data_IF_624441011528
#
_entry.id   IF_624441011528
#
_cell.length_a   1.000
_cell.length_b   1.000
_cell.length_c   1.000
_cell.angle_alpha   90.00
_cell.angle_beta   90.00
_cell.angle_gamma   90.00
#
_symmetry.space_group_name_H-M   'P 1'
#
loop_
_entity.id
_entity.type
_entity.pdbx_description
1 polymer ?
#
# COMPACT_ATOMS: atom_id res chain seq x y z
N UNK A 1 -28.69 4.18 -17.30
CA UNK A 1 -27.47 3.85 -17.80
C UNK A 1 -26.50 3.45 -18.97
N UNK A 2 -25.99 4.09 -19.46
CA UNK A 2 -25.24 3.25 -20.65
C UNK A 2 -23.79 2.46 -20.83
N UNK A 3 -23.78 1.45 -21.25
CA UNK A 3 -22.65 0.92 -21.32
C UNK A 3 -22.05 1.55 -22.02
N UNK A 4 -20.12 1.55 -21.79
CA UNK A 4 -19.51 2.42 -22.86
C UNK A 4 -19.01 1.56 -24.41
N UNK A 5 -18.60 2.15 -24.88
CA UNK A 5 -18.18 1.00 -26.17
C UNK A 5 -16.83 0.97 -26.15
N UNK A 6 -16.31 1.63 -25.39
CA UNK A 6 -14.04 1.46 -24.86
C UNK A 6 -13.77 1.71 -23.68
N UNK A 7 -13.88 0.10 -23.53
CA UNK A 7 -13.57 0.08 -22.20
C UNK A 7 -11.96 -0.85 -22.15
N UNK A 8 -11.91 -1.38 -21.17
CA UNK A 8 -10.31 -1.60 -20.71
C UNK A 8 -10.36 -3.17 -19.77
N UNK A 9 -9.45 -3.79 -19.95
CA UNK A 9 -9.25 -4.75 -19.32
C UNK A 9 -9.05 -4.16 -17.82
N UNK A 10 -9.43 -5.07 -16.54
CA UNK A 10 -9.52 -4.88 -15.27
C UNK A 10 -8.47 -6.04 -14.63
N UNK A 11 -7.49 -5.32 -14.14
CA UNK A 11 -6.09 -6.10 -13.42
C UNK A 11 -6.64 -6.54 -12.26
N UNK A 12 -6.41 -7.39 -11.58
CA UNK A 12 -6.30 -7.85 -10.20
C UNK A 12 -6.33 -7.38 -9.17
N UNK A 13 -4.87 -6.11 -9.54
CA UNK A 13 -4.29 -5.22 -8.41
C UNK A 13 -4.88 -3.94 -8.51
N UNK A 14 -5.34 -3.55 -9.52
CA UNK A 14 -6.06 -2.47 -9.39
C UNK A 14 -7.26 -1.91 -8.66
N UNK A 15 -7.55 -0.58 -7.68
CA UNK A 15 -8.41 -0.28 -7.94
C UNK A 15 -9.37 0.66 -8.59
N UNK A 16 -10.30 0.94 -7.71
CA UNK A 16 -11.56 1.57 -8.51
C UNK A 16 -11.00 3.29 -9.13
N UNK A 17 -10.76 3.80 -8.19
CA UNK A 17 -10.05 5.26 -8.84
C UNK A 17 -9.08 5.12 -9.87
N UNK A 18 -8.39 4.29 -9.95
CA UNK A 18 -6.82 4.16 -10.98
C UNK A 18 -7.72 3.40 -11.90
N UNK A 19 -8.99 2.77 -12.16
CA UNK A 19 -9.48 2.06 -13.33
C UNK A 19 -10.09 3.14 -14.12
N UNK A 20 -10.87 3.91 -12.85
CA UNK A 20 -11.71 5.40 -13.39
C UNK A 20 -10.77 5.84 -14.35
N UNK A 21 -9.91 6.13 -13.67
CA UNK A 21 -8.64 7.41 -14.51
C UNK A 21 -8.24 6.93 -16.16
N UNK A 22 -8.26 5.35 -15.97
CA UNK A 22 -7.72 4.66 -16.73
C UNK A 22 -8.53 4.61 -18.35
N UNK A 23 -9.84 4.60 -17.96
CA UNK A 23 -11.28 4.23 -18.33
C UNK A 23 -11.87 5.70 -19.27
N UNK A 24 -11.04 6.83 -18.15
CA UNK A 24 -11.24 8.24 -18.66
C UNK A 24 -10.37 8.67 -19.73
N UNK A 25 -9.29 8.57 -19.64
CA UNK A 25 -8.18 8.57 -20.65
C UNK A 25 -8.48 7.52 -22.08
N UNK A 26 -9.15 6.37 -21.99
CA UNK A 26 -9.41 5.76 -22.99
C UNK A 26 -10.32 6.25 -23.79
N UNK A 27 -11.43 6.68 -23.58
CA UNK A 27 -12.78 7.47 -23.65
C UNK A 27 -12.11 9.38 -23.76
N UNK A 28 -11.34 9.54 -23.91
CA UNK A 28 -10.82 10.98 -24.34
C UNK A 28 -11.03 11.69 -23.43
N UNK A 29 -11.12 11.83 -22.23
CA UNK A 29 -11.88 12.32 -21.12
C UNK A 29 -10.70 13.49 -20.81
N UNK A 30 -10.39 14.40 -20.39
CA UNK A 30 -9.59 16.00 -19.87
C UNK A 30 -8.97 14.96 -18.54
N UNK A 31 -9.81 14.42 -17.84
CA UNK A 31 -9.34 14.59 -16.60
C UNK A 31 -10.76 13.36 -15.85
N UNK A 32 -10.03 12.68 -15.01
CA UNK A 32 -10.91 11.63 -14.34
C UNK A 32 -12.34 12.20 -13.55
N UNK A 33 -12.14 13.45 -13.22
CA UNK A 33 -13.04 13.98 -12.73
C UNK A 33 -14.31 14.59 -13.21
N UNK A 34 -14.13 15.22 -14.65
CA UNK A 34 -14.68 15.02 -15.76
C UNK A 34 -15.40 14.31 -16.66
N UNK A 35 -14.95 13.37 -15.96
CA UNK A 35 -15.63 12.04 -16.99
C UNK A 35 -16.24 11.31 -15.77
N UNK A 36 -15.72 11.26 -14.58
CA UNK A 36 -16.77 10.68 -13.68
C UNK A 36 -18.59 11.68 -13.55
N UNK A 37 -18.34 13.22 -13.80
CA UNK A 37 -19.42 14.23 -13.52
C UNK A 37 -19.87 14.04 -14.89
N UNK A 38 -19.35 13.57 -16.28
CA UNK A 38 -20.11 13.06 -17.44
C UNK A 38 -21.07 11.47 -17.55
N UNK A 39 -20.65 11.03 -16.56
CA UNK A 39 -21.09 9.48 -16.44
C UNK A 39 -22.06 9.41 -15.37
N UNK A 40 -22.35 10.41 -14.62
CA UNK A 40 -22.81 10.45 -13.36
C UNK A 40 -22.25 9.44 -12.21
N UNK A 41 -20.94 9.57 -12.37
CA UNK A 41 -19.97 8.87 -11.32
C UNK A 41 -19.71 9.61 -10.02
N UNK A 42 -20.28 9.50 -9.07
CA UNK A 42 -19.39 10.28 -7.92
C UNK A 42 -18.43 9.84 -7.25
N UNK A 43 -17.03 10.40 -7.64
CA UNK A 43 -15.58 9.97 -7.61
C UNK A 43 -14.92 10.14 -6.00
N UNK A 44 -15.72 10.92 -5.17
CA UNK A 44 -15.45 11.25 -3.89
C UNK A 44 -15.97 10.01 -3.01
N UNK A 45 -17.65 9.88 -3.57
CA UNK A 45 -18.36 8.42 -2.94
C UNK A 45 -17.34 7.00 -2.97
N UNK A 46 -17.02 6.80 -4.91
CA UNK A 46 -15.97 6.10 -4.88
C UNK A 46 -15.29 5.73 -3.92
N UNK A 47 -14.34 7.03 -4.39
CA UNK A 47 -12.63 6.73 -3.25
C UNK A 47 -12.91 5.93 -2.00
N UNK A 48 -14.23 6.25 -1.53
CA UNK A 48 -14.69 6.24 0.00
C UNK A 48 -15.25 4.34 -0.58
N UNK A 49 -15.46 3.81 -0.96
CA UNK A 49 -15.77 2.80 -1.18
C UNK A 49 -17.22 2.33 -1.45
N UNK A 50 -17.94 3.31 -1.75
CA UNK A 50 -19.30 3.55 -1.58
C UNK A 50 -20.16 2.59 -3.15
N UNK A 51 -21.06 1.59 -2.63
CA UNK A 51 -21.25 0.50 -3.62
C UNK A 51 -21.96 0.96 -4.65
N UNK A 52 -22.88 2.01 -4.85
CA UNK A 52 -23.79 2.45 -5.96
C UNK A 52 -22.64 3.26 -6.90
N UNK A 53 -21.68 4.02 -6.45
CA UNK A 53 -20.52 4.55 -7.15
C UNK A 53 -19.95 3.28 -8.07
N UNK A 54 -19.75 2.43 -7.24
CA UNK A 54 -18.73 1.04 -7.55
C UNK A 54 -19.96 0.13 -8.87
N UNK A 55 -21.04 0.04 -8.21
CA UNK A 55 -21.64 -0.71 -9.15
C UNK A 55 -21.97 0.12 -10.92
N UNK A 56 -22.04 1.64 -10.85
CA UNK A 56 -22.46 2.11 -11.97
C UNK A 56 -20.90 2.08 -12.76
N UNK A 57 -19.51 2.16 -12.00
CA UNK A 57 -18.11 2.00 -13.12
C UNK A 57 -18.67 0.21 -13.41
N UNK A 58 -18.95 -0.61 -12.47
CA UNK A 58 -18.97 -2.02 -13.22
C UNK A 58 -20.01 -2.33 -14.45
N UNK A 59 -21.34 -1.96 -13.92
CA UNK A 59 -22.03 -1.51 -15.18
C UNK A 59 -21.19 -1.11 -16.50
N UNK A 60 -20.91 0.00 -16.55
CA UNK A 60 -20.63 1.12 -17.37
C UNK A 60 -19.32 0.11 -18.67
N UNK A 61 -18.80 -0.44 -17.61
CA UNK A 61 -17.73 -0.95 -17.93
C UNK A 61 -17.56 -2.42 -18.60
N UNK A 62 -19.01 -3.13 -18.25
CA UNK A 62 -19.27 -4.35 -18.07
C UNK A 62 -17.89 -5.52 -17.37
N UNK A 63 -17.76 -5.09 -16.73
CA UNK A 63 -17.42 -5.92 -15.52
C UNK A 63 -18.15 -6.57 -14.54
N UNK A 64 -17.81 -7.94 -14.00
CA UNK A 64 -18.23 -8.83 -13.27
C UNK A 64 -18.60 -8.34 -12.04
N UNK A 65 -19.95 -8.54 -11.15
CA UNK A 65 -20.21 -7.90 -10.10
C UNK A 65 -19.12 -8.20 -8.75
N UNK A 66 -18.27 -8.94 -8.83
CA UNK A 66 -17.03 -9.25 -7.74
C UNK A 66 -15.72 -8.50 -8.06
N UNK A 67 -16.10 -7.44 -9.64
CA UNK A 67 -15.39 -7.10 -9.79
C UNK A 67 -14.59 -5.81 -8.66
N UNK A 68 -13.20 -5.58 -8.17
CA UNK A 68 -12.68 -5.28 -7.31
C UNK A 68 -12.91 -5.08 -5.59
N UNK A 69 -13.67 -6.36 -5.50
CA UNK A 69 -13.75 -7.07 -4.18
C UNK A 69 -12.18 -7.08 -3.31
N UNK A 70 -11.49 -7.00 -4.07
CA UNK A 70 -10.14 -7.01 -2.73
C UNK A 70 -9.34 -5.45 -3.06
N UNK A 71 -9.52 -4.99 -4.30
CA UNK A 71 -9.04 -3.54 -4.27
C UNK A 71 -9.85 -2.08 -3.80
N UNK A 72 -10.31 -2.50 -3.27
CA UNK A 72 -11.91 -0.94 -3.18
C UNK A 72 -11.16 -0.92 -1.95
N UNK A 73 -10.96 0.16 -1.22
CA UNK A 73 -10.52 0.42 0.15
C UNK A 73 -12.06 0.99 0.45
N UNK A 74 -12.79 0.33 1.52
CA UNK A 74 -14.37 0.88 2.12
C UNK A 74 -13.73 1.65 3.56
N UNK A 75 -14.04 2.92 3.41
CA UNK A 75 -14.12 3.96 4.78
C UNK A 75 -15.22 3.50 5.62
N UNK A 76 -14.54 3.18 6.97
CA UNK A 76 -15.93 3.08 7.89
C UNK A 76 -15.97 4.20 9.00
N UNK A 77 -14.66 4.72 9.63
CA UNK A 77 -14.23 6.52 9.73
C UNK A 77 -13.72 6.90 10.02
N UNK A 78 -12.78 7.98 10.29
CA UNK A 78 -11.86 8.81 10.41
C UNK A 78 -10.66 8.39 10.58
N UNK A 79 -10.53 7.14 10.88
CA UNK A 79 -9.33 6.41 11.18
C UNK A 79 -9.44 5.12 10.38
N UNK A 80 -10.25 4.01 10.71
CA UNK A 80 -10.54 2.70 10.30
C UNK A 80 -11.25 2.31 8.69
N UNK A 81 -10.66 1.55 7.87
CA UNK A 81 -10.67 1.27 6.30
C UNK A 81 -10.37 -0.05 6.45
N UNK A 82 -10.82 -0.53 5.28
CA UNK A 82 -10.88 -1.94 4.74
C UNK A 82 -10.49 -2.29 3.55
N UNK A 83 -9.68 -3.16 3.12
CA UNK A 83 -10.06 -3.75 1.75
C UNK A 83 -10.12 -5.37 1.98
N UNK A 84 -11.02 -5.66 1.14
CA UNK A 84 -11.62 -6.70 0.80
C UNK A 84 -12.36 -7.25 3.05
N UNK A 85 -11.44 -8.05 3.26
CA UNK A 85 -11.72 -8.38 4.45
C UNK A 85 -10.49 -7.59 5.62
N UNK A 86 -9.48 -7.26 4.70
CA UNK A 86 -8.48 -6.59 5.78
C UNK A 86 -8.65 -5.14 6.28
N UNK A 87 -8.43 -5.11 7.92
CA UNK A 87 -8.10 -4.54 8.24
C UNK A 87 -7.21 -3.12 8.24
N UNK A 88 -7.54 -2.17 7.65
CA UNK A 88 -6.69 -0.92 7.19
C UNK A 88 -6.48 0.60 8.50
N UNK A 89 -5.56 1.44 8.52
CA UNK A 89 -6.17 2.56 9.43
C UNK A 89 -5.58 3.63 7.87
N UNK A 90 -6.14 5.07 7.57
CA UNK A 90 -6.03 5.61 6.94
C UNK A 90 -4.43 6.59 7.04
N UNK A 91 -4.12 5.75 8.21
CA UNK A 91 -2.57 6.58 8.20
C UNK A 91 -1.58 5.34 7.95
N UNK A 92 -1.75 4.60 7.43
CA UNK A 92 -1.49 3.41 6.69
C UNK A 92 -1.25 3.40 5.04
N UNK A 93 -2.19 4.47 4.53
CA UNK A 93 -2.01 4.52 3.19
C UNK A 93 -1.41 5.81 3.04
N UNK A 94 -0.94 6.19 1.94
CA UNK A 94 -0.33 7.53 1.59
C UNK A 94 -1.85 8.23 0.94
N UNK A 95 -2.00 9.29 0.88
CA UNK A 95 -3.22 10.03 0.49
C UNK A 95 -3.34 10.90 -0.41
N UNK A 96 -1.83 11.58 -0.99
CA UNK A 96 -1.76 12.09 -2.57
C UNK A 96 -0.64 11.55 -2.89
N UNK A 97 0.61 10.95 -2.08
CA UNK A 97 1.52 10.28 -2.81
C UNK A 97 1.31 9.36 -3.76
N UNK A 98 1.90 9.30 -4.66
CA UNK A 98 1.79 8.21 -5.85
C UNK A 98 2.90 7.72 -6.15
N UNK A 99 2.83 6.46 -6.01
CA UNK A 99 4.27 5.57 -5.45
C UNK A 99 3.73 4.75 -6.91
N UNK A 100 4.81 4.15 -7.85
CA UNK A 100 4.76 3.10 -8.86
C UNK A 100 5.91 2.38 -8.95
N UNK A 101 6.00 1.50 -9.55
CA UNK A 101 7.03 0.58 -10.15
C UNK A 101 7.29 0.61 -11.46
N UNK A 102 8.59 1.34 -11.99
CA UNK A 102 8.74 2.07 -13.24
C UNK A 102 8.55 0.53 -14.15
N UNK A 103 9.34 -0.52 -13.58
CA UNK A 103 9.29 -1.57 -14.59
C UNK A 103 7.96 -2.38 -14.70
N UNK A 104 6.93 -2.19 -13.27
CA UNK A 104 5.47 -3.11 -13.57
C UNK A 104 4.48 -1.95 -14.63
N UNK A 105 4.98 -0.93 -14.72
CA UNK A 105 4.60 0.25 -15.81
C UNK A 105 4.96 -0.25 -17.07
N UNK A 106 5.81 -1.07 -17.57
CA UNK A 106 6.03 -0.81 -18.62
C UNK A 106 5.87 -2.64 -18.94
N UNK A 107 5.75 -3.46 -18.51
CA UNK A 107 5.22 -5.10 -18.86
C UNK A 107 4.11 -4.78 -19.68
N UNK A 108 3.79 -5.48 -20.72
CA UNK A 108 3.46 -5.50 -21.68
C UNK A 108 1.85 -5.43 -21.79
N UNK A 109 1.93 -4.59 -22.38
CA UNK A 109 0.22 -3.77 -22.88
C UNK A 109 -0.22 -4.14 -23.98
N UNK A 110 -0.46 -5.37 -24.73
CA UNK A 110 -1.21 -6.42 -25.53
C UNK A 110 0.07 -5.33 -27.01
N UNK A 111 0.58 -5.13 -27.15
CA UNK A 111 1.28 -4.69 -27.89
C UNK A 111 0.88 -2.99 -27.97
N UNK A 112 0.59 -1.99 -27.27
CA UNK A 112 -0.05 -0.87 -26.98
C UNK A 112 1.30 -0.09 -26.08
N UNK A 113 1.56 1.42 -26.81
CA UNK A 113 2.11 1.94 -25.60
C UNK A 113 1.67 2.13 -24.24
N UNK A 114 2.77 1.55 -23.46
CA UNK A 114 2.03 1.46 -22.40
C UNK A 114 2.11 3.06 -21.42
N UNK A 115 2.56 3.64 -22.00
CA UNK A 115 2.24 5.30 -21.71
C UNK A 115 0.55 5.21 -21.38
N UNK A 116 -0.04 5.21 -22.36
CA UNK A 116 -1.58 5.54 -22.73
C UNK A 116 -2.54 4.30 -21.28
N UNK A 117 -1.96 3.42 -20.90
CA UNK A 117 -2.66 2.11 -20.04
C UNK A 117 -2.02 1.63 -18.54
N UNK A 118 -1.58 2.95 -17.99
CA UNK A 118 -0.71 2.42 -17.00
C UNK A 118 -2.05 1.89 -15.93
N UNK A 119 -1.33 0.71 -15.30
CA UNK A 119 -1.61 -0.02 -14.07
C UNK A 119 -1.22 0.50 -12.81
N UNK A 120 -2.25 0.72 -12.06
CA UNK A 120 -1.67 1.27 -10.52
C UNK A 120 -1.50 0.28 -9.55
N UNK A 121 -0.89 -0.19 -8.59
CA UNK A 121 -1.51 -1.48 -7.88
C UNK A 121 -1.75 -0.73 -6.63
N UNK A 122 -2.85 -1.26 -6.09
CA UNK A 122 -3.20 -1.16 -4.35
C UNK A 122 -2.29 -0.85 -3.68
N UNK A 123 -1.25 -1.98 -3.95
CA UNK A 123 -0.17 -1.95 -2.19
C UNK A 123 0.64 -1.08 -2.48
N UNK A 124 0.93 -0.34 -3.35
CA UNK A 124 1.34 0.75 -3.91
C UNK A 124 1.29 2.25 -2.85
N UNK A 125 -0.07 1.90 -2.54
CA UNK A 125 -0.46 2.83 -1.40
C UNK A 125 0.06 2.69 -0.07
N UNK A 126 0.16 1.32 0.43
CA UNK A 126 0.75 0.93 1.43
C UNK A 126 2.22 1.68 2.29
N UNK A 127 2.00 2.96 3.10
CA UNK A 127 3.27 3.41 3.21
C UNK A 127 4.36 2.77 4.05
N UNK A 128 4.15 1.45 4.11
CA UNK A 128 5.50 0.35 4.78
C UNK A 128 6.05 -0.20 3.13
N UNK A 129 5.04 0.01 2.03
CA UNK A 129 5.68 -0.63 0.87
C UNK A 129 6.25 0.64 0.14
N UNK A 130 7.56 -0.11 -0.17
CA UNK A 130 8.56 1.03 -0.55
C UNK A 130 9.58 0.34 -1.37
N UNK A 131 9.84 -1.16 -2.04
CA UNK A 131 9.78 -1.64 -3.18
C UNK A 131 9.22 -2.80 -3.52
N UNK A 132 9.11 -2.44 -4.91
CA UNK A 132 8.25 -3.67 -6.02
C UNK A 132 8.76 -5.06 -5.44
N UNK A 133 8.36 -5.97 -5.09
CA UNK A 133 8.14 -7.16 -4.76
C UNK A 133 8.38 -8.13 -6.05
N UNK A 134 7.86 -7.50 -7.49
CA UNK A 134 8.34 -8.45 -8.47
C UNK A 134 9.65 -8.30 -9.36
N UNK A 135 9.99 -7.03 -8.82
CA UNK A 135 11.50 -6.37 -9.79
C UNK A 135 12.87 -5.97 -9.24
N UNK A 136 12.36 -5.83 -7.85
CA UNK A 136 13.37 -5.59 -6.94
C UNK A 136 13.81 -3.89 -7.67
N UNK A 137 12.72 -3.28 -7.21
CA UNK A 137 13.50 -1.86 -7.36
C UNK A 137 12.34 -0.93 -6.60
N UNK A 138 13.12 -0.03 -6.46
CA UNK A 138 12.69 1.15 -5.07
C UNK A 138 10.95 1.73 -5.72
N UNK A 139 9.78 2.19 -5.42
CA UNK A 139 8.72 2.74 -5.80
C UNK A 139 9.28 4.07 -6.37
N UNK A 140 9.23 4.56 -6.99
CA UNK A 140 9.37 5.84 -7.71
C UNK A 140 7.68 7.01 -7.33
N UNK A 141 8.38 7.86 -6.31
CA UNK A 141 7.75 9.02 -6.20
C UNK A 141 6.52 9.58 -7.46
N UNK A 142 5.96 9.68 -8.03
CA UNK A 142 5.26 10.42 -9.15
C UNK A 142 5.08 11.67 -8.41
N UNK A 143 5.70 12.98 -9.06
CA UNK A 143 5.32 14.46 -8.77
C UNK A 143 3.84 14.99 -8.79
N UNK A 144 3.19 15.81 -7.72
CA UNK A 144 2.15 15.70 -7.77
C UNK A 144 1.71 17.44 -8.83
N UNK A 145 0.54 17.07 -9.10
CA UNK A 145 0.29 18.19 -10.29
C UNK A 145 -0.56 19.60 -8.93
N UNK A 146 -0.22 20.80 -9.95
CA UNK A 146 -0.63 22.03 -9.09
C UNK A 146 -2.36 21.97 -8.83
N UNK A 147 -2.95 21.66 -9.77
CA UNK A 147 -4.46 21.20 -9.57
C UNK A 147 -5.02 20.40 -8.99
N UNK A 148 -5.93 21.41 -8.08
CA UNK A 148 -6.87 20.47 -6.97
C UNK A 148 -7.59 19.51 -7.42
N UNK A 149 -7.69 18.53 -7.26
CA UNK A 149 -8.25 16.95 -7.47
C UNK A 149 -7.33 16.05 -8.44
N UNK A 150 -6.55 16.64 -8.69
CA UNK A 150 -5.49 15.81 -9.86
C UNK A 150 -4.96 14.32 -9.11
N UNK A 151 -4.92 14.51 -7.57
CA UNK A 151 -4.48 13.21 -6.64
C UNK A 151 -5.61 12.24 -7.26
N UNK A 152 -6.11 12.12 -7.59
CA UNK A 152 -7.10 11.06 -7.79
C UNK A 152 -7.11 11.16 -9.65
N UNK A 153 -6.56 11.70 -10.12
CA UNK A 153 -6.14 11.23 -11.88
C UNK A 153 -4.65 10.65 -11.71
N UNK A 154 -4.83 9.16 -11.69
CA UNK A 154 -3.29 8.17 -11.60
C UNK A 154 -2.35 8.32 -13.05
N UNK A 155 -3.73 7.74 -13.87
CA UNK A 155 -3.26 7.52 -14.92
C UNK A 155 -2.55 8.83 -15.60
N UNK A 156 -3.39 9.88 -15.79
CA UNK A 156 -3.05 11.16 -16.56
C UNK A 156 -1.39 11.65 -15.41
N UNK A 157 -1.17 11.39 -14.71
CA UNK A 157 -0.18 11.87 -13.68
C UNK A 157 1.05 11.21 -13.85
N UNK A 158 0.84 9.57 -14.02
CA UNK A 158 1.79 9.02 -14.35
C UNK A 158 2.12 9.21 -16.07
N UNK A 159 1.43 9.25 -16.94
CA UNK A 159 1.64 9.47 -18.56
C UNK A 159 2.27 10.88 -18.58
N UNK A 160 1.96 12.15 -17.56
CA UNK A 160 2.66 13.25 -17.49
C UNK A 160 4.35 13.27 -17.23
N UNK A 161 4.64 12.31 -16.67
CA UNK A 161 5.80 12.21 -16.12
C UNK A 161 6.19 10.92 -16.39
N UNK A 162 6.02 9.97 -17.42
CA UNK A 162 6.21 8.79 -17.64
C UNK A 162 7.83 8.72 -18.01
N UNK A 163 8.48 9.66 -19.14
CA UNK A 163 9.96 9.80 -19.03
C UNK A 163 10.37 9.67 -17.87
N UNK A 164 10.55 10.70 -17.32
CA UNK A 164 11.20 10.81 -15.79
C UNK A 164 10.97 9.17 -15.45
N UNK A 165 9.88 9.14 -14.63
CA UNK A 165 9.70 7.69 -14.50
C UNK A 165 10.89 6.42 -14.83
N UNK A 166 10.58 6.32 -16.03
CA UNK A 166 11.29 5.32 -16.45
C UNK A 166 13.05 6.07 -16.68
N UNK A 167 13.36 6.85 -16.96
CA UNK A 167 14.57 7.19 -16.45
C UNK A 167 15.28 7.06 -15.52
N UNK A 168 14.39 7.44 -14.02
CA UNK A 168 14.72 6.92 -12.86
C UNK A 168 15.12 5.66 -12.22
N UNK A 169 14.18 4.58 -12.77
CA UNK A 169 14.53 3.15 -13.09
C UNK A 169 15.97 2.88 -13.48
N UNK A 170 16.23 3.42 -14.35
CA UNK A 170 17.67 2.61 -15.06
C UNK A 170 19.22 3.19 -14.50
N UNK A 171 18.63 3.95 -13.01
CA UNK A 171 19.49 4.66 -12.41
C UNK A 171 19.79 4.05 -10.86
N UNK A 172 18.80 3.18 -10.38
CA UNK A 172 18.45 2.57 -9.13
C UNK A 172 19.14 1.84 -8.94
N UNK A 173 19.76 1.40 -7.75
CA UNK A 173 20.40 -0.14 -7.80
C UNK A 173 19.24 -0.90 -7.13
N UNK A 174 19.48 -2.42 -7.34
CA UNK A 174 18.84 -2.83 -6.71
C UNK A 174 18.23 -2.93 -5.24
N UNK A 175 16.87 -2.82 -5.10
CA UNK A 175 15.95 -2.72 -4.22
C UNK A 175 15.20 -3.87 -3.79
N UNK A 176 15.36 -4.93 -3.36
CA UNK A 176 14.74 -6.25 -3.59
C UNK A 176 13.50 -5.48 -1.56
N UNK A 177 12.31 -6.37 -2.46
CA UNK A 177 11.14 -6.27 -0.98
C UNK A 177 11.55 -6.91 0.07
N UNK A 178 11.46 -6.45 1.10
CA UNK A 178 11.60 -6.77 2.50
C UNK A 178 10.54 -7.62 2.98
N UNK A 179 10.90 -9.20 3.72
CA UNK A 179 10.09 -9.95 3.96
C UNK A 179 8.37 -9.37 4.59
N UNK A 180 8.11 -7.62 5.16
CA UNK A 180 7.31 -7.42 5.52
C UNK A 180 6.74 -6.86 3.91
N UNK A 181 7.29 -5.91 2.75
CA UNK A 181 6.74 -5.21 1.94
C UNK A 181 6.24 -6.38 1.22
N UNK A 182 6.90 -7.55 1.04
CA UNK A 182 6.58 -8.73 0.39
C UNK A 182 5.18 -9.25 0.69
N UNK A 183 5.11 -9.59 2.43
CA UNK A 183 3.93 -10.15 2.90
C UNK A 183 2.66 -8.91 2.57
N UNK A 184 3.01 -7.96 2.77
CA UNK A 184 1.90 -6.73 2.46
C UNK A 184 1.67 -6.65 1.16
N UNK A 185 1.99 -6.72 0.33
CA UNK A 185 1.82 -7.03 -1.49
C UNK A 185 1.55 -8.08 -1.66
N UNK A 186 0.81 -9.56 -1.04
CA UNK A 186 0.35 -10.25 -0.59
C UNK A 186 -0.75 -10.18 -0.55
N UNK A 187 -0.99 -10.10 1.12
CA UNK A 187 -1.63 -10.03 1.97
C UNK A 187 -2.96 -9.50 1.66
N UNK A 188 -2.76 -8.27 0.92
CA UNK A 188 -4.23 -7.73 0.39
C UNK A 188 -5.27 -8.22 -0.44
N UNK A 189 -4.63 -9.37 -1.52
CA UNK A 189 -5.39 -9.45 -2.66
C UNK A 189 -5.85 -10.80 -2.62
N UNK A 190 -5.79 -11.23 -1.02
CA UNK A 190 -6.16 -12.87 -0.49
C UNK A 190 -7.29 -12.61 0.35
N UNK A 191 -7.96 -13.58 0.96
CA UNK A 191 -9.06 -13.62 1.72
C UNK A 191 -7.56 -14.09 3.13
N UNK A 192 -8.15 -13.28 4.17
CA UNK A 192 -7.40 -14.22 5.84
C UNK A 192 -7.40 -15.39 6.18
N UNK A 193 -6.09 -15.96 5.85
CA UNK A 193 -5.89 -17.33 6.36
C UNK A 193 -5.74 -17.48 7.75
N UNK A 194 -5.26 -19.06 8.58
CA UNK A 194 -5.14 -19.03 9.32
C UNK A 194 -3.69 -19.15 10.48
N UNK A 195 -2.55 -17.99 9.76
CA UNK A 195 -1.38 -18.08 9.83
C UNK A 195 -1.90 -16.74 11.03
N UNK A 196 -0.63 -17.03 12.52
CA UNK A 196 -0.77 -16.47 13.25
C UNK A 196 -0.43 -14.62 12.93
N UNK A 197 0.31 -14.44 11.47
CA UNK A 197 0.27 -12.81 11.59
C UNK A 197 -1.12 -12.22 10.56
N UNK A 198 -1.71 -13.06 10.23
CA UNK A 198 -3.13 -12.65 9.58
C UNK A 198 -4.26 -12.89 10.27
N UNK A 199 -3.65 -13.33 11.71
CA UNK A 199 -4.89 -12.57 13.13
C UNK A 199 -4.88 -11.24 13.40
N UNK A 200 -3.61 -10.60 12.82
CA UNK A 200 -3.50 -9.17 13.81
C UNK A 200 -3.71 -8.19 11.89
N UNK A 201 -4.21 -7.12 12.92
CA UNK A 201 -4.72 -6.21 11.85
C UNK A 201 -3.31 -5.11 10.99
N UNK A 202 -3.12 -5.22 10.15
CA UNK A 202 -1.96 -4.77 9.47
C UNK A 202 -1.54 -3.52 9.80
N UNK A 203 -2.43 -2.69 10.52
CA UNK A 203 -1.46 -1.28 11.04
C UNK A 203 -0.86 -1.69 11.96
N UNK A 204 -1.49 -2.67 13.15
CA UNK A 204 -0.85 -3.29 14.13
C UNK A 204 0.35 -4.18 13.84
N UNK A 205 0.31 -4.68 12.92
CA UNK A 205 1.12 -5.30 12.35
C UNK A 205 2.59 -4.64 12.14
N UNK A 206 2.18 -3.68 11.53
CA UNK A 206 3.54 -3.02 10.75
C UNK A 206 4.18 -2.44 12.15
N UNK A 207 3.26 -1.44 13.37
CA UNK A 207 3.80 -0.78 14.04
C UNK A 207 4.60 -1.86 15.02
N UNK A 208 3.77 -2.99 14.94
CA UNK A 208 4.50 -3.92 16.31
C UNK A 208 6.10 -4.28 15.75
N UNK A 209 6.10 -4.76 14.41
CA UNK A 209 7.19 -5.33 13.40
C UNK A 209 8.00 -3.78 13.77
N UNK A 210 7.96 -2.47 13.25
CA UNK A 210 8.96 -1.09 13.41
C UNK A 210 9.53 -1.26 14.65
N UNK A 211 8.59 -1.16 16.10
CA UNK A 211 9.01 -0.91 17.09
C UNK A 211 9.95 -2.20 17.61
N UNK A 212 9.54 -3.48 17.54
CA UNK A 212 9.92 -4.93 18.15
C UNK A 212 11.39 -4.80 17.09
N UNK A 213 11.77 -4.27 15.55
CA UNK A 213 13.05 -4.20 14.89
C UNK A 213 13.81 -3.24 15.43
N UNK A 214 13.03 -1.73 16.22
CA UNK A 214 13.84 -1.28 16.37
C UNK A 214 14.66 -1.33 17.72
N UNK A 215 13.95 -2.15 18.80
CA UNK A 215 14.40 -2.75 20.17
C UNK A 215 15.31 -3.68 20.03
N UNK A 216 15.18 -4.16 18.78
CA UNK A 216 16.30 -5.50 18.57
C UNK A 216 17.69 -4.71 17.90
N UNK A 217 17.26 -3.55 16.92
CA UNK A 217 18.79 -3.19 16.68
C UNK A 217 19.66 -2.47 17.05
N UNK A 218 18.65 -1.26 17.72
CA UNK A 218 19.33 -0.21 18.35
C UNK A 218 18.46 0.01 19.86
N UNK A 219 17.86 -0.99 20.85
CA UNK A 219 17.87 -0.82 21.84
C UNK A 219 16.80 0.07 22.47
N UNK A 220 16.38 -0.37 23.89
CA UNK A 220 14.96 0.32 24.20
C UNK A 220 15.03 1.95 24.49
N UNK A 221 16.11 2.52 24.32
CA UNK A 221 15.87 4.07 24.36
C UNK A 221 16.07 4.67 22.45
N UNK A 222 15.89 3.52 21.64
CA UNK A 222 15.84 4.11 20.06
C UNK A 222 13.95 4.50 20.41
N UNK A 223 14.48 5.48 19.65
CA UNK A 223 12.74 5.87 18.89
C UNK A 223 12.86 5.82 17.85
N UNK A 224 11.76 5.34 17.37
CA UNK A 224 11.65 4.53 15.52
C UNK A 224 11.71 5.94 14.55
N UNK A 225 11.32 7.03 15.19
CA UNK A 225 11.20 8.21 14.54
C UNK A 225 12.71 9.17 14.24
N UNK A 226 13.46 8.57 14.93
CA UNK A 226 14.99 9.08 14.77
C UNK A 226 15.50 8.43 13.69
N UNK A 227 15.30 7.37 13.36
CA UNK A 227 15.98 6.78 12.55
C UNK A 227 15.98 7.15 10.99
N UNK A 228 17.01 6.79 10.37
CA UNK A 228 16.83 6.96 8.41
C UNK A 228 15.93 6.08 7.88
N UNK A 229 15.78 6.54 7.05
CA UNK A 229 14.37 5.28 6.29
C UNK A 229 14.48 4.14 5.91
N UNK A 230 16.47 3.66 5.95
CA UNK A 230 16.92 2.40 5.46
C UNK A 230 16.79 1.90 6.56
N UNK A 231 17.54 2.23 8.08
CA UNK A 231 17.28 1.63 9.53
C UNK A 231 15.74 1.50 9.50
N UNK A 232 14.71 2.15 9.33
CA UNK A 232 13.39 2.33 9.83
C UNK A 232 12.80 1.01 9.06
N UNK A 233 13.43 1.10 7.42
CA UNK A 233 13.12 -0.03 6.52
C UNK A 233 13.50 -1.44 7.14
N UNK A 234 15.21 -1.41 7.60
CA UNK A 234 15.37 -2.90 7.83
C UNK A 234 15.12 -2.92 9.72
N UNK A 235 14.83 -2.58 10.21
CA UNK A 235 14.19 -2.30 11.74
C UNK A 235 12.89 -3.24 11.64
N UNK A 236 11.57 -2.69 11.31
CA UNK A 236 10.89 -3.04 10.31
C UNK A 236 10.37 -4.48 9.90
N UNK A 237 11.58 -4.69 8.84
CA UNK A 237 12.05 -6.01 8.40
C UNK A 237 12.22 -7.23 9.31
N UNK A 238 12.86 -7.05 10.16
CA UNK A 238 13.91 -7.45 11.11
C UNK A 238 12.74 -7.92 12.27
N UNK A 239 11.91 -7.11 12.94
CA UNK A 239 10.50 -7.23 13.74
C UNK A 239 9.43 -7.86 12.83
N UNK A 240 9.30 -7.44 11.53
CA UNK A 240 7.94 -8.81 11.07
C UNK A 240 8.80 -9.99 11.10
N UNK A 241 10.00 -10.48 10.52
CA UNK A 241 10.94 -11.76 10.50
C UNK A 241 10.52 -12.64 12.00
N UNK A 242 10.32 -11.85 12.56
CA UNK A 242 10.50 -12.62 14.28
C UNK A 242 8.91 -12.55 14.33
N UNK A 243 7.61 -11.74 14.12
CA UNK A 243 6.41 -11.83 13.92
C UNK A 243 5.98 -13.21 13.22
N UNK A 244 6.43 -13.66 12.00
CA UNK A 244 5.94 -13.91 10.96
C UNK A 244 6.07 -15.95 11.88
N UNK A 245 7.43 -16.04 12.49
CA UNK A 245 7.49 -17.47 13.39
C UNK A 245 6.93 -17.46 14.25
N UNK A 246 5.98 -16.82 14.50
CA UNK A 246 4.88 -17.08 15.64
C UNK A 246 4.95 -16.58 16.87
N UNK A 247 4.23 -17.07 17.88
CA UNK A 247 4.42 -16.19 19.04
C UNK A 247 5.68 -16.74 19.71
N UNK A 248 5.74 -18.07 19.48
CA UNK A 248 6.84 -18.31 20.66
C UNK A 248 8.41 -17.92 20.18
N UNK A 249 8.66 -17.57 18.93
CA UNK A 249 9.85 -17.15 18.34
C UNK A 249 9.37 -15.59 19.30
N UNK A 250 8.54 -14.84 19.19
CA UNK A 250 8.36 -13.61 19.70
C UNK A 250 8.48 -13.75 20.98
N UNK A 251 8.89 -14.29 21.96
CA UNK A 251 8.97 -14.76 23.51
C UNK A 251 9.87 -14.98 23.45
N UNK A 252 10.78 -15.94 22.50
CA UNK A 252 12.22 -16.23 22.67
C UNK A 252 13.19 -15.33 22.40
N UNK A 253 12.60 -13.77 22.05
CA UNK A 253 13.17 -12.99 21.43
C UNK A 253 13.25 -12.40 22.58
N UNK A 254 12.20 -11.91 22.96
CA UNK A 254 11.77 -10.78 24.13
C UNK A 254 12.95 -10.99 25.49
N UNK A 255 12.75 -12.62 25.76
CA UNK A 255 13.45 -13.12 26.86
C UNK A 255 15.16 -12.68 26.58
N UNK A 256 15.86 -13.51 25.07
CA UNK A 256 16.88 -13.03 24.86
C UNK A 256 17.41 -11.34 25.23
N UNK A 257 16.35 -10.83 24.81
CA UNK A 257 16.82 -9.19 24.83
C UNK A 257 16.63 -9.21 25.99
N UNK A 258 15.78 -9.31 27.00
CA UNK A 258 15.90 -9.34 28.36
C UNK A 258 17.52 -9.66 28.97
N UNK A 259 18.17 -10.92 28.59
CA UNK A 259 19.53 -11.15 29.21
C UNK A 259 20.01 -10.59 28.95
N UNK A 260 20.54 -10.11 27.86
CA UNK A 260 21.38 -9.59 26.92
C UNK A 260 22.17 -7.74 27.34
N UNK A 261 20.45 -7.54 28.56
CA UNK A 261 20.61 -5.94 28.88
C UNK A 261 20.55 -5.65 30.02
N UNK A 262 21.28 -5.94 31.26
CA UNK A 262 21.42 -6.00 32.40
C UNK A 262 20.08 -4.72 32.95
N UNK A 263 19.71 -3.79 32.30
CA UNK A 263 18.81 -2.46 32.85
C UNK A 263 17.52 -2.97 32.00
N UNK A 264 17.77 -3.90 31.46
CA UNK A 264 16.11 -4.87 31.09
C UNK A 264 15.72 -5.96 32.12
N UNK A 265 16.75 -6.19 33.23
CA UNK A 265 16.70 -6.99 34.39
C UNK A 265 16.15 -6.18 35.85
N UNK A 266 15.12 -6.80 36.36
CA UNK A 266 14.37 -5.97 37.44
C UNK A 266 13.21 -5.70 37.03
N UNK A 267 12.79 -5.06 38.13
CA UNK A 267 11.41 -4.22 38.72
C UNK A 267 11.00 -3.25 38.48
N UNK A 268 12.10 -2.59 37.49
CA UNK A 268 11.90 -0.97 37.27
C UNK A 268 10.79 -0.49 37.25
N UNK A 269 11.11 0.88 37.38
CA UNK A 269 10.14 1.80 37.17
C UNK A 269 9.48 2.31 35.75
N UNK A 270 10.37 1.69 35.07
CA UNK A 270 10.33 2.30 33.58
C UNK A 270 10.12 0.76 32.55
N UNK A 271 9.70 0.95 31.34
CA UNK A 271 8.83 -0.31 30.58
C UNK A 271 10.52 -0.88 30.20
N UNK A 272 10.53 -1.95 30.46
CA UNK A 272 11.77 -3.05 30.48
C UNK A 272 11.93 -2.98 28.36
N UNK A 273 11.14 -3.09 27.68
CA UNK A 273 11.12 -2.97 26.55
C UNK A 273 10.49 -1.49 25.82
N UNK A 274 10.80 -0.28 26.49
CA UNK A 274 10.80 1.00 25.52
C UNK A 274 9.27 1.36 24.99
N UNK A 275 9.71 1.74 23.85
CA UNK A 275 8.53 2.22 23.14
C UNK A 275 7.44 0.74 22.78
N UNK A 276 8.20 0.00 22.60
CA UNK A 276 7.22 -1.42 22.49
C UNK A 276 6.27 -2.08 23.26
N UNK A 277 7.00 -1.88 24.40
CA UNK A 277 6.01 -2.49 26.09
C UNK A 277 4.83 -1.97 25.76
N UNK A 278 5.13 -0.29 25.77
CA UNK A 278 4.10 0.95 25.93
C UNK A 278 2.73 0.52 24.45
N UNK A 279 3.17 0.25 23.54
CA UNK A 279 2.30 -0.16 22.32
C UNK A 279 1.60 -1.60 22.89
N UNK A 280 2.07 -2.34 23.29
CA UNK A 280 1.13 -3.72 23.58
C UNK A 280 0.49 -3.39 25.23
N UNK A 281 0.84 -2.74 25.84
CA UNK A 281 -0.61 -2.01 27.11
C UNK A 281 -1.79 -1.35 27.01
#
# INVERSE_FOLDING_TARGET
MIRLALTLPLSAYEYPVAYLSRLARRNLAGSVSRFAEDVGIDLSAMARGDEISLNQLRYMAGLEPDAFLFTTIKVASATKCFAGKQVLHRETLTRRDLYVCPCCLKENHAGQDPKWRPIHRLHWQLKHVAACDRHAVRLIAVPQRNDPGSYRDVTARISAHWDEIIRQASREEACPASSLESYLSGRLYRPLGDDWVDQIEIPTLCKAAELLGSLIQHGKRSRFLALTDKQQRQAAEVGFDVFAKGPDRLISTLEKLRRSDPEMVGNQPHPQFGEFQRFLA
#
